data_IF_862706387998
#
_entry.id   IF_862706387998
#
_cell.length_a   1.000
_cell.length_b   1.000
_cell.length_c   1.000
_cell.angle_alpha   90.00
_cell.angle_beta   90.00
_cell.angle_gamma   90.00
#
_symmetry.space_group_name_H-M   'P 1'
#
loop_
_entity.id
_entity.type
_entity.pdbx_description
1 polymer ?
#
# COMPACT_ATOMS: atom_id res chain seq x y z
N UNK A 1 6.10 -8.30 -22.43
CA UNK A 1 5.77 -7.11 -21.62
C UNK A 1 5.73 -7.75 -20.05
N UNK A 2 6.35 -7.58 -19.00
CA UNK A 2 6.39 -8.16 -17.97
C UNK A 2 5.15 -8.24 -17.49
N UNK A 3 4.23 -8.81 -17.22
CA UNK A 3 3.22 -9.42 -16.44
C UNK A 3 3.42 -8.91 -14.85
N UNK A 4 2.73 -7.50 -15.00
CA UNK A 4 3.22 -6.77 -13.74
C UNK A 4 2.74 -7.74 -12.21
N UNK A 5 3.55 -8.03 -11.31
CA UNK A 5 3.06 -9.23 -10.55
C UNK A 5 2.09 -8.80 -9.52
N UNK A 6 2.74 -7.26 -9.18
CA UNK A 6 1.64 -6.48 -8.26
C UNK A 6 0.09 -6.48 -8.86
N UNK A 7 0.28 -6.79 -10.29
CA UNK A 7 -1.69 -7.13 -10.07
C UNK A 7 -1.98 -8.59 -9.32
N UNK A 8 -1.60 -9.69 -8.98
CA UNK A 8 -1.61 -10.57 -8.72
C UNK A 8 -1.05 -10.93 -6.80
N UNK A 9 -0.14 -10.08 -6.67
CA UNK A 9 0.14 -9.73 -5.06
C UNK A 9 -0.60 -8.95 -4.50
N UNK A 10 -1.50 -8.10 -5.17
CA UNK A 10 -2.30 -7.36 -4.72
C UNK A 10 -3.96 -7.92 -4.80
N UNK A 11 -4.33 -8.34 -5.51
CA UNK A 11 -5.96 -9.44 -5.82
C UNK A 11 -5.25 -10.45 -4.74
N UNK A 12 -6.24 -10.41 -3.78
CA UNK A 12 -7.28 -11.42 -3.27
C UNK A 12 -6.75 -11.39 -1.57
N UNK A 13 -5.15 -10.68 -1.25
CA UNK A 13 -4.70 -10.50 -0.02
C UNK A 13 -4.05 -8.67 0.72
N UNK A 14 -4.91 -8.17 -0.27
CA UNK A 14 -4.48 -6.54 -0.55
C UNK A 14 -4.62 -5.84 0.99
N UNK A 15 -5.67 -6.05 1.05
CA UNK A 15 -6.46 -5.46 2.28
C UNK A 15 -5.97 -5.86 3.72
N UNK A 16 -5.23 -6.98 3.81
CA UNK A 16 -4.68 -7.67 4.70
C UNK A 16 -3.19 -7.13 4.97
N UNK A 17 -2.49 -6.91 3.55
CA UNK A 17 -1.04 -6.53 3.72
C UNK A 17 -0.94 -4.75 3.93
N UNK A 18 -2.12 -3.98 3.44
CA UNK A 18 -2.21 -2.74 3.79
C UNK A 18 -2.06 -2.77 4.97
N UNK A 19 -3.67 -2.77 5.76
CA UNK A 19 -3.92 -3.05 6.96
C UNK A 19 -2.95 -3.27 7.82
N UNK A 20 -2.11 -4.34 7.73
CA UNK A 20 -0.53 -4.64 8.56
C UNK A 20 0.45 -3.80 8.54
N UNK A 21 0.33 -3.29 7.36
CA UNK A 21 1.66 -2.71 6.51
C UNK A 21 1.75 -1.28 6.88
N UNK A 22 0.61 -0.69 6.27
CA UNK A 22 0.32 0.64 5.81
C UNK A 22 0.03 1.47 7.12
N UNK A 23 -1.63 0.44 7.56
CA UNK A 23 -1.89 1.24 8.95
C UNK A 23 -1.39 1.34 10.06
N UNK A 24 -0.83 0.45 9.97
CA UNK A 24 0.07 0.15 11.84
C UNK A 24 0.71 1.22 12.30
N UNK A 25 0.06 1.33 13.59
CA UNK A 25 0.61 2.59 14.11
C UNK A 25 2.15 2.81 13.92
N UNK A 26 3.31 1.76 14.15
CA UNK A 26 4.77 1.82 13.87
C UNK A 26 5.20 1.68 12.51
N UNK A 27 3.93 1.94 11.56
CA UNK A 27 4.48 1.74 10.09
C UNK A 27 5.75 2.98 9.35
N UNK A 28 6.42 2.75 8.87
CA UNK A 28 7.05 4.49 8.42
C UNK A 28 6.17 4.88 7.22
N UNK A 29 5.24 4.25 6.69
CA UNK A 29 3.69 4.88 6.29
C UNK A 29 2.97 6.26 7.09
N UNK A 30 2.93 5.55 8.49
CA UNK A 30 2.14 6.83 9.45
C UNK A 30 2.81 7.26 10.05
N UNK A 31 4.18 7.19 9.55
CA UNK A 31 4.99 8.70 10.03
C UNK A 31 5.47 9.49 9.53
N UNK A 32 5.23 9.21 7.91
CA UNK A 32 5.26 10.34 6.74
C UNK A 32 4.21 10.33 5.88
N UNK A 33 2.90 10.06 5.95
CA UNK A 33 1.65 9.86 4.90
C UNK A 33 0.99 10.39 5.80
N UNK A 34 -0.35 10.87 5.69
CA UNK A 34 -1.50 11.13 6.34
C UNK A 34 -2.79 10.03 6.08
N UNK A 35 -2.49 8.65 6.85
CA UNK A 35 -3.01 7.15 7.01
C UNK A 35 -4.65 7.56 6.56
N UNK A 36 -5.27 8.60 6.88
CA UNK A 36 -6.62 9.10 6.72
C UNK A 36 -6.63 8.61 4.89
N UNK A 37 -6.08 10.00 4.57
CA UNK A 37 -5.39 9.86 2.87
C UNK A 37 -5.09 8.78 2.34
N UNK A 38 -4.55 7.37 2.60
CA UNK A 38 -3.94 6.34 2.56
C UNK A 38 -5.33 5.22 2.96
N UNK A 39 -6.53 5.15 3.49
CA UNK A 39 -7.35 4.24 3.76
C UNK A 39 -8.12 4.85 2.83
N UNK A 40 -8.54 6.20 2.50
CA UNK A 40 -9.65 6.78 1.44
C UNK A 40 -8.88 6.35 0.04
N UNK A 41 -7.76 6.30 0.02
CA UNK A 41 -6.94 5.78 -1.66
C UNK A 41 -7.31 4.43 -1.89
N UNK A 42 -7.27 3.80 -0.95
CA UNK A 42 -7.46 2.04 -0.81
C UNK A 42 -9.26 2.09 -1.06
N UNK A 43 -9.64 2.31 -0.75
CA UNK A 43 -11.30 2.20 -0.59
C UNK A 43 -11.43 2.49 -2.04
N UNK A 44 -10.88 3.76 -2.39
CA UNK A 44 -10.98 4.38 -3.88
C UNK A 44 -10.96 3.37 -4.91
N UNK A 45 -9.81 2.22 -4.49
CA UNK A 45 -9.27 1.41 -5.92
C UNK A 45 -10.12 0.14 -5.51
N UNK A 46 -10.16 -0.22 -4.34
CA UNK A 46 -11.34 -1.36 -4.21
C UNK A 46 -12.82 -0.96 -4.30
N UNK A 47 -13.38 -0.25 -4.51
CA UNK A 47 -14.10 -0.11 -5.14
C UNK A 47 -14.66 0.34 -6.60
N UNK A 48 -13.30 -0.11 -7.07
CA UNK A 48 -13.02 -0.20 -8.90
C UNK A 48 -13.46 1.37 -9.20
N UNK A 49 -13.79 2.34 -8.75
CA UNK A 49 -14.03 3.95 -9.46
C UNK A 49 -12.80 3.89 -9.92
N UNK A 50 -11.75 3.81 -9.53
CA UNK A 50 -10.20 4.37 -9.90
C UNK A 50 -9.51 3.57 -9.47
N UNK A 51 -8.11 3.43 -10.79
CA UNK A 51 -7.20 3.04 -10.82
C UNK A 51 -6.11 3.53 -9.82
N UNK A 52 -5.94 3.23 -8.14
CA UNK A 52 -4.61 3.60 -7.29
C UNK A 52 -3.72 2.42 -7.09
N UNK A 53 -3.53 1.36 -8.27
CA UNK A 53 -2.60 0.42 -8.05
C UNK A 53 -0.96 0.46 -7.51
N UNK A 54 -0.85 1.60 -8.79
CA UNK A 54 0.48 2.43 -7.93
C UNK A 54 1.02 2.74 -7.63
N UNK A 55 -0.01 3.79 -6.77
CA UNK A 55 -0.14 4.73 -5.73
C UNK A 55 0.35 3.84 -4.43
N UNK A 56 -0.55 2.62 -4.62
CA UNK A 56 -0.69 1.53 -3.47
C UNK A 56 0.32 0.92 -3.44
N UNK A 57 1.18 1.14 -4.62
CA UNK A 57 2.63 -0.29 -4.22
C UNK A 57 3.85 0.62 -4.33
N UNK A 58 3.60 1.88 -4.49
CA UNK A 58 4.81 2.50 -4.45
C UNK A 58 4.61 2.80 -2.75
N UNK A 59 3.65 3.20 -1.91
CA UNK A 59 3.63 3.36 -0.61
C UNK A 59 4.17 1.88 -0.17
N UNK A 60 3.83 0.78 -0.52
CA UNK A 60 4.35 -0.48 0.36
C UNK A 60 5.76 -0.82 0.14
N UNK A 61 6.45 -0.06 -1.06
CA UNK A 61 7.63 -0.27 -1.27
C UNK A 61 8.66 0.62 -0.75
N UNK A 62 8.06 1.95 0.21
CA UNK A 62 8.46 2.57 0.39
C UNK A 62 8.80 1.72 2.03
N UNK A 63 7.69 1.76 2.78
CA UNK A 63 7.30 1.06 4.01
C UNK A 63 8.29 -0.45 3.82
N UNK A 64 8.51 -1.35 2.83
CA UNK A 64 9.64 -2.23 3.14
C UNK A 64 11.05 -1.87 2.73
N UNK A 65 11.61 -0.93 1.77
CA UNK A 65 12.91 -0.10 1.80
C UNK A 65 12.71 0.46 3.55
N UNK A 66 11.61 1.44 4.03
CA UNK A 66 11.97 1.78 4.98
C UNK A 66 12.39 0.69 6.47
N UNK A 67 11.84 -0.29 6.14
CA UNK A 67 12.07 -1.01 7.32
C UNK A 67 13.35 -1.61 7.26
N UNK A 68 14.21 -1.89 5.81
CA UNK A 68 15.61 -2.80 5.49
C UNK A 68 16.53 -1.58 5.79
N UNK A 69 16.49 0.15 5.38
CA UNK A 69 17.52 0.49 5.71
C UNK A 69 17.28 2.05 6.81
N UNK A 70 16.23 2.19 7.26
CA UNK A 70 16.11 2.99 8.41
C UNK A 70 15.39 2.24 9.76
N UNK A 71 14.63 1.50 9.59
CA UNK A 71 14.11 0.70 10.95
C UNK A 71 15.37 -0.48 11.50
#
# INVERSE_FOLDING_TARGET
GFDNPIGKWLRGKLRFYIDDCLLSSNSAVSKYFDVKYIEKLVNLHESKKEDYMRHIYLLISFEMWHKKFIG
#
